data_IF_558574426878
#
_entry.id   IF_558574426878
#
_cell.length_a   1.000
_cell.length_b   1.000
_cell.length_c   1.000
_cell.angle_alpha   90.00
_cell.angle_beta   90.00
_cell.angle_gamma   90.00
#
_symmetry.space_group_name_H-M   'P 1'
#
loop_
_entity.id
_entity.type
_entity.pdbx_description
1 polymer ?
#
# COMPACT_ATOMS: atom_id res chain seq x y z
N UNK A 1 5.23 18.13 -56.81
CA UNK A 1 6.66 17.58 -56.19
C UNK A 1 6.27 16.93 -55.07
N UNK A 2 7.30 15.70 -54.70
CA UNK A 2 7.05 14.31 -54.39
C UNK A 2 6.26 14.37 -53.51
N UNK A 3 5.08 13.21 -53.21
CA UNK A 3 5.21 12.61 -52.10
C UNK A 3 5.86 11.35 -51.66
N UNK A 4 6.23 11.35 -51.00
CA UNK A 4 7.35 10.30 -50.42
C UNK A 4 7.01 9.13 -49.20
N UNK A 5 6.28 8.31 -49.73
CA UNK A 5 5.97 7.12 -49.73
C UNK A 5 6.93 5.84 -49.33
N UNK A 6 7.51 6.21 -48.07
CA UNK A 6 8.39 5.49 -47.49
C UNK A 6 8.19 3.79 -46.69
N UNK A 7 8.11 3.05 -47.59
CA UNK A 7 8.15 1.39 -47.08
C UNK A 7 9.43 1.44 -46.28
N UNK A 8 9.13 0.68 -45.38
CA UNK A 8 10.24 0.42 -44.21
C UNK A 8 9.93 -0.34 -43.04
N UNK A 9 9.89 -1.80 -43.06
CA UNK A 9 9.60 -2.36 -42.24
C UNK A 9 10.67 -2.26 -41.08
N UNK A 10 10.01 -1.84 -39.51
CA UNK A 10 11.25 -1.72 -38.63
C UNK A 10 9.78 -2.07 -37.39
N UNK A 11 10.12 -3.09 -36.62
CA UNK A 11 9.06 -3.43 -35.32
C UNK A 11 9.31 -2.10 -34.60
N UNK A 12 8.38 -1.27 -34.39
CA UNK A 12 8.97 -0.27 -33.52
C UNK A 12 8.19 0.05 -31.92
N UNK A 13 8.64 -0.83 -31.39
CA UNK A 13 7.87 -0.88 -29.85
C UNK A 13 7.22 -0.06 -29.16
N UNK A 14 5.82 -0.17 -29.15
CA UNK A 14 4.98 1.01 -28.35
C UNK A 14 4.98 0.98 -27.23
N UNK A 15 5.89 1.93 -26.44
CA UNK A 15 6.00 1.94 -25.18
C UNK A 15 4.83 2.44 -24.58
N UNK A 16 4.30 1.71 -24.32
CA UNK A 16 3.23 2.20 -23.22
C UNK A 16 3.41 2.28 -22.02
N UNK A 17 3.81 4.35 -21.91
CA UNK A 17 4.11 4.74 -21.02
C UNK A 17 2.54 5.26 -19.92
N UNK A 18 3.02 3.91 -19.07
CA UNK A 18 1.71 3.75 -18.41
C UNK A 18 2.14 4.74 -17.00
N UNK A 19 1.48 5.98 -17.34
CA UNK A 19 1.13 6.73 -15.87
C UNK A 19 1.07 6.50 -14.58
N UNK A 20 1.61 5.78 -13.63
CA UNK A 20 1.06 5.60 -12.65
C UNK A 20 0.78 6.65 -11.88
N UNK A 21 0.07 7.19 -11.59
CA UNK A 21 -0.61 8.06 -10.96
C UNK A 21 -0.78 7.53 -10.00
N UNK A 22 0.58 8.38 -8.78
CA UNK A 22 0.78 7.88 -8.10
C UNK A 22 -0.53 8.71 -6.39
N UNK A 23 -1.81 8.15 -6.78
CA UNK A 23 -2.63 8.83 -5.43
C UNK A 23 -1.69 8.52 -4.41
N UNK A 24 -1.53 9.78 -3.35
CA UNK A 24 -1.08 9.60 -2.20
C UNK A 24 -1.38 8.14 -1.22
N UNK A 25 -0.58 7.44 -1.16
CA UNK A 25 -0.60 6.20 -1.09
C UNK A 25 -1.10 6.35 0.60
N UNK A 26 -2.28 6.17 0.92
CA UNK A 26 -2.94 5.91 2.44
C UNK A 26 -2.91 4.45 2.76
N UNK A 27 -1.74 4.35 3.16
CA UNK A 27 -1.62 2.86 3.88
C UNK A 27 -2.82 2.43 4.53
N UNK A 28 -3.30 1.27 5.13
CA UNK A 28 -4.18 0.41 5.23
C UNK A 28 -5.03 1.20 6.82
N UNK A 29 -6.36 1.17 6.98
CA UNK A 29 -6.94 1.86 8.44
C UNK A 29 -6.72 3.24 8.63
N UNK A 30 -6.69 3.91 7.79
CA UNK A 30 -6.63 5.62 7.59
C UNK A 30 -5.31 5.89 8.45
N UNK A 31 -4.32 4.89 7.94
CA UNK A 31 -2.97 5.15 8.66
C UNK A 31 -2.47 4.91 10.34
N UNK A 32 -4.00 4.42 10.66
CA UNK A 32 -3.99 4.20 12.58
C UNK A 32 -2.78 2.84 12.31
N UNK A 33 -2.08 2.68 12.72
CA UNK A 33 -1.17 1.67 13.62
C UNK A 33 -2.02 0.68 13.57
N UNK A 34 -1.23 -0.39 12.71
CA UNK A 34 -1.41 -2.20 12.65
C UNK A 34 -1.61 -2.60 14.01
N UNK A 35 -0.67 -2.50 14.62
CA UNK A 35 -0.55 -3.25 15.82
C UNK A 35 -1.57 -2.68 17.04
N UNK A 36 -1.38 -1.22 17.01
CA UNK A 36 -2.52 -0.51 17.61
C UNK A 36 -3.67 -1.04 17.94
N UNK A 37 -4.24 -1.31 16.60
CA UNK A 37 -5.89 -1.39 16.08
C UNK A 37 -5.91 -3.52 16.74
N UNK A 38 -4.67 -4.45 16.90
CA UNK A 38 -4.60 -5.85 17.02
C UNK A 38 -4.86 -5.92 18.52
N UNK A 39 -4.34 -4.55 19.12
CA UNK A 39 -4.47 -4.65 20.40
C UNK A 39 -5.34 -3.18 21.27
N UNK A 40 -6.16 -3.10 19.85
CA UNK A 40 -7.61 -2.21 20.49
C UNK A 40 -7.41 -0.76 20.76
N UNK A 41 -6.31 -0.46 20.22
CA UNK A 41 -5.54 1.19 20.17
C UNK A 41 -6.23 1.41 18.99
N UNK A 42 -6.44 2.81 18.79
CA UNK A 42 -6.98 4.07 17.91
C UNK A 42 -5.34 4.64 17.93
N UNK A 43 -4.55 4.30 17.18
CA UNK A 43 -3.07 5.24 17.61
C UNK A 43 -2.93 5.64 15.61
N UNK A 44 -2.99 7.12 15.33
CA UNK A 44 -2.65 7.39 14.17
C UNK A 44 -1.21 7.99 14.04
N UNK A 45 -1.02 7.46 12.75
CA UNK A 45 0.81 7.55 12.27
C UNK A 45 0.96 8.06 11.08
N UNK A 46 1.87 8.54 10.70
CA UNK A 46 2.54 9.16 9.56
C UNK A 46 2.91 8.13 8.32
N UNK A 47 3.14 6.66 8.77
CA UNK A 47 3.15 5.59 8.12
C UNK A 47 4.68 6.33 7.41
N UNK A 48 5.44 6.77 8.49
CA UNK A 48 7.18 6.52 8.48
C UNK A 48 7.52 5.46 8.78
N UNK A 49 6.96 4.03 9.49
CA UNK A 49 7.05 3.36 9.69
C UNK A 49 6.34 2.34 9.15
N UNK A 50 6.35 1.45 8.05
CA UNK A 50 5.57 0.57 7.43
C UNK A 50 5.97 -1.09 7.01
N UNK A 51 4.86 -1.50 6.69
CA UNK A 51 5.39 -2.89 6.01
C UNK A 51 4.30 -3.42 4.60
N UNK A 52 4.65 -3.67 4.21
CA UNK A 52 3.55 -4.28 2.99
C UNK A 52 3.44 -5.94 3.18
N UNK A 53 2.00 -5.97 3.40
CA UNK A 53 1.29 -7.71 3.62
C UNK A 53 0.42 -8.35 2.53
N UNK A 54 0.70 -8.79 1.93
CA UNK A 54 -0.46 -9.39 0.56
C UNK A 54 -0.57 -8.20 -0.48
N UNK A 55 0.55 -7.11 -0.90
CA UNK A 55 0.41 -6.16 -1.60
C UNK A 55 -0.80 -5.02 -0.68
N UNK A 56 -0.80 -4.77 0.23
CA UNK A 56 -1.19 -3.50 1.21
C UNK A 56 -0.40 -3.31 2.19
N UNK A 57 -0.22 -1.92 2.04
CA UNK A 57 0.76 -0.91 3.03
C UNK A 57 0.26 -1.10 4.30
N UNK A 58 0.50 -0.95 5.48
CA UNK A 58 0.03 -1.10 6.73
C UNK A 58 1.26 -0.59 8.08
N UNK A 59 0.48 0.41 8.63
CA UNK A 59 1.63 1.56 9.57
C UNK A 59 1.52 1.41 10.74
N UNK A 60 2.98 1.48 11.51
CA UNK A 60 2.95 1.25 12.47
C UNK A 60 4.02 2.42 13.59
N UNK A 61 3.29 2.80 14.57
CA UNK A 61 3.65 3.60 15.58
C UNK A 61 5.49 3.52 15.99
N UNK A 62 5.62 2.37 15.59
CA UNK A 62 6.89 2.50 16.15
C UNK A 62 7.51 0.74 15.44
N UNK A 63 9.42 0.81 15.61
CA UNK A 63 9.92 0.02 14.88
C UNK A 63 9.70 -1.51 16.04
N UNK A 64 9.19 -1.45 16.90
CA UNK A 64 8.73 -2.53 17.78
C UNK A 64 7.23 -2.97 17.74
N UNK A 65 6.27 -2.06 17.47
CA UNK A 65 4.92 -2.55 16.76
C UNK A 65 5.13 -3.05 16.27
N UNK A 66 6.04 -2.73 15.00
CA UNK A 66 6.20 -3.51 13.64
C UNK A 66 6.59 -4.93 13.57
N UNK A 67 7.83 -5.22 14.86
CA UNK A 67 8.41 -6.25 14.85
C UNK A 67 7.35 -7.64 15.51
N UNK A 68 6.39 -6.85 16.98
CA UNK A 68 5.27 -7.15 17.35
C UNK A 68 4.60 -7.82 16.16
N UNK A 69 4.37 -7.25 15.46
CA UNK A 69 2.97 -7.35 14.82
C UNK A 69 3.36 -8.44 13.75
N UNK A 70 4.64 -8.74 13.11
CA UNK A 70 5.36 -9.99 12.26
C UNK A 70 6.02 -11.53 12.69
N UNK A 71 5.43 -11.32 14.03
CA UNK A 71 5.47 -12.80 15.11
C UNK A 71 4.26 -13.36 14.59
N UNK A 72 3.22 -12.92 14.31
CA UNK A 72 2.05 -13.79 13.86
C UNK A 72 1.19 -12.35 12.85
N UNK A 73 1.25 -12.15 11.74
CA UNK A 73 0.59 -11.43 10.73
C UNK A 73 -0.40 -11.92 10.61
N UNK A 74 -0.50 -12.58 10.24
CA UNK A 74 -2.13 -13.22 10.09
C UNK A 74 -3.23 -13.18 10.71
N UNK A 75 -2.48 -12.96 12.37
CA UNK A 75 -3.41 -13.27 13.27
C UNK A 75 -3.30 -12.00 13.75
N UNK A 76 -2.80 -11.09 13.94
CA UNK A 76 -3.19 -9.75 14.26
C UNK A 76 -3.68 -8.88 13.50
N UNK A 77 -3.58 -9.31 11.89
CA UNK A 77 -4.51 -8.71 10.71
C UNK A 77 -5.77 -8.75 11.17
N UNK A 78 -6.21 -10.35 11.37
CA UNK A 78 -7.53 -10.43 11.71
C UNK A 78 -8.01 -9.65 12.87
N UNK A 79 -7.06 -9.69 13.94
CA UNK A 79 -7.52 -8.72 15.27
C UNK A 79 -7.59 -7.36 14.54
N UNK A 80 -6.63 -6.47 14.17
CA UNK A 80 -7.05 -5.05 13.70
C UNK A 80 -8.05 -5.06 12.63
N UNK A 81 -8.48 -5.75 11.98
CA UNK A 81 -9.84 -5.71 11.06
C UNK A 81 -11.22 -5.54 11.63
N UNK A 82 -11.02 -6.75 12.74
CA UNK A 82 -12.05 -6.72 13.60
C UNK A 82 -12.27 -5.17 14.31
N UNK A 83 -11.22 -4.91 15.20
CA UNK A 83 -11.35 -3.30 15.77
C UNK A 83 -11.51 -2.73 14.92
N UNK A 84 -10.74 -2.53 13.73
CA UNK A 84 -11.19 -1.11 12.22
C UNK A 84 -12.52 -1.34 12.48
N UNK A 85 -12.95 -2.87 11.55
CA UNK A 85 -14.50 -2.82 11.42
C UNK A 85 -16.12 -2.02 12.52
N UNK A 86 -15.38 -2.10 13.33
CA UNK A 86 -16.17 -1.77 14.82
C UNK A 86 -16.10 -0.10 14.86
N UNK A 87 -15.21 0.00 14.61
CA UNK A 87 -14.76 1.94 14.44
C UNK A 87 -16.14 2.23 13.48
N UNK A 88 -17.08 3.35 13.92
CA UNK A 88 -18.08 3.32 13.00
C UNK A 88 -17.55 4.46 12.31
N UNK A 89 -17.06 4.53 10.86
CA UNK A 89 -16.31 5.52 10.13
C UNK A 89 -17.93 6.47 9.25
#
# INVERSE_FOLDING_TARGET
MKTFTLTGAATGLFFLVSTTLALGATGQYDNLCAMGLATGQEIQTDCSINADIGGKMYCFGSKAAKTEFMKDPEGNLAKADATYSKMKH
#
